data_IF_665344159771
#
_entry.id   IF_665344159771
#
_cell.length_a   1.000
_cell.length_b   1.000
_cell.length_c   1.000
_cell.angle_alpha   90.00
_cell.angle_beta   90.00
_cell.angle_gamma   90.00
#
_symmetry.space_group_name_H-M   'P 1'
#
loop_
_entity.id
_entity.type
_entity.pdbx_description
1 polymer ?
#
# COMPACT_ATOMS: atom_id res chain seq x y z
N UNK A 1 -53.24 -32.26 23.70
CA UNK A 1 -51.82 -31.13 24.52
C UNK A 1 -50.85 -31.00 23.02
N UNK A 2 -51.30 -29.87 22.44
CA UNK A 2 -50.76 -29.63 21.30
C UNK A 2 -50.84 -28.31 20.53
N UNK A 3 -50.85 -27.46 21.66
CA UNK A 3 -50.77 -25.86 21.61
C UNK A 3 -48.69 -25.34 21.99
N UNK A 4 -48.36 -26.11 22.36
CA UNK A 4 -46.81 -25.86 23.05
C UNK A 4 -45.92 -26.37 21.87
N UNK A 5 -45.48 -27.26 21.01
CA UNK A 5 -45.21 -27.69 20.03
C UNK A 5 -45.30 -26.46 18.65
N UNK A 6 -46.16 -26.02 18.28
CA UNK A 6 -46.32 -24.77 16.96
C UNK A 6 -45.46 -23.96 17.44
N UNK A 7 -45.64 -23.13 18.60
CA UNK A 7 -44.96 -21.75 19.00
C UNK A 7 -43.39 -22.30 18.84
N UNK A 8 -43.03 -23.63 19.49
CA UNK A 8 -41.39 -23.32 19.68
C UNK A 8 -41.22 -23.60 18.20
N UNK A 9 -41.60 -24.95 17.69
CA UNK A 9 -41.79 -24.60 16.18
C UNK A 9 -41.70 -23.24 15.07
N UNK A 10 -42.60 -22.69 15.28
CA UNK A 10 -42.26 -21.34 14.58
C UNK A 10 -41.23 -20.13 15.09
N UNK A 11 -41.32 -19.93 16.88
CA UNK A 11 -40.05 -19.50 16.94
C UNK A 11 -38.54 -20.02 16.84
N UNK A 12 -38.44 -21.07 16.33
CA UNK A 12 -37.14 -21.63 15.70
C UNK A 12 -36.77 -21.02 14.42
N UNK A 13 -37.76 -21.80 13.56
CA UNK A 13 -38.07 -21.25 12.07
C UNK A 13 -37.65 -19.97 12.19
N UNK A 14 -38.27 -18.81 12.67
CA UNK A 14 -37.80 -17.51 12.69
C UNK A 14 -36.49 -17.31 12.59
N UNK A 15 -35.79 -17.57 14.48
CA UNK A 15 -34.79 -17.62 14.84
C UNK A 15 -33.75 -18.39 13.51
N UNK A 16 -33.94 -19.23 13.01
CA UNK A 16 -33.02 -19.96 11.87
C UNK A 16 -33.06 -18.86 10.87
N UNK A 17 -34.13 -18.27 10.59
CA UNK A 17 -34.19 -17.42 9.06
C UNK A 17 -33.79 -16.10 9.63
N UNK A 18 -33.66 -15.55 10.73
CA UNK A 18 -32.54 -14.51 10.68
C UNK A 18 -31.46 -14.79 11.17
N UNK A 19 -31.11 -16.00 11.22
CA UNK A 19 -28.99 -16.18 11.43
C UNK A 19 -28.95 -16.56 9.86
N UNK A 20 -29.24 -16.70 8.86
CA UNK A 20 -28.98 -17.35 7.45
C UNK A 20 -29.34 -16.52 6.51
N UNK A 21 -30.05 -15.28 6.84
CA UNK A 21 -29.43 -13.91 6.16
C UNK A 21 -27.63 -13.51 5.86
N UNK A 22 -27.39 -13.84 4.87
CA UNK A 22 -25.99 -13.41 4.45
C UNK A 22 -26.35 -12.01 3.82
N UNK A 23 -25.79 -11.03 5.03
CA UNK A 23 -25.79 -9.38 4.48
C UNK A 23 -25.59 -9.41 2.86
N UNK A 24 -26.37 -9.62 1.96
CA UNK A 24 -26.03 -9.34 0.79
C UNK A 24 -25.74 -8.34 0.68
N UNK A 25 -24.45 -7.58 1.11
CA UNK A 25 -24.26 -5.99 0.99
C UNK A 25 -24.33 -5.96 -0.34
N UNK A 26 -25.15 -5.00 -0.76
CA UNK A 26 -25.68 -4.48 -2.17
C UNK A 26 -23.39 -4.34 -2.51
N UNK A 27 -23.67 -4.65 -4.03
CA UNK A 27 -22.39 -4.31 -4.33
C UNK A 27 -22.09 -3.24 -4.42
N UNK A 28 -21.16 -2.39 -3.65
CA UNK A 28 -20.21 -1.00 -4.00
C UNK A 28 -19.79 -0.51 -5.00
N UNK A 29 -20.93 0.35 -5.78
CA UNK A 29 -20.27 0.80 -6.56
C UNK A 29 -19.72 2.35 -6.79
N UNK A 30 -18.39 2.38 -6.63
CA UNK A 30 -17.85 4.02 -6.56
C UNK A 30 -17.86 4.34 -7.65
N UNK A 31 -18.55 5.55 -7.65
CA UNK A 31 -18.68 6.65 -9.25
C UNK A 31 -17.42 7.75 -9.20
N UNK A 32 -15.79 7.37 -9.63
CA UNK A 32 -15.29 8.58 -9.73
C UNK A 32 -15.68 9.72 -9.97
N UNK A 33 -15.91 10.96 -9.18
CA UNK A 33 -16.29 11.71 -9.33
C UNK A 33 -15.67 13.10 -9.73
N UNK A 34 -14.07 13.29 -10.33
CA UNK A 34 -13.44 13.88 -10.94
C UNK A 34 -12.48 13.65 -12.07
N UNK A 35 -12.28 14.57 -12.88
CA UNK A 35 -11.19 14.16 -14.24
C UNK A 35 -10.15 15.22 -14.65
N UNK A 36 -9.17 15.11 -15.11
CA UNK A 36 -8.32 16.04 -15.77
C UNK A 36 -9.06 17.28 -15.67
N UNK A 37 -10.15 17.98 -16.04
CA UNK A 37 -10.91 19.32 -16.06
C UNK A 37 -11.56 19.69 -14.85
N UNK A 38 -11.63 19.06 -13.71
CA UNK A 38 -12.34 18.85 -13.11
C UNK A 38 -11.77 20.24 -11.99
N UNK A 39 -10.46 21.00 -11.99
CA UNK A 39 -9.86 21.85 -11.53
C UNK A 39 -10.57 23.26 -11.70
N UNK A 40 -11.01 22.98 -13.20
CA UNK A 40 -11.78 24.88 -13.93
C UNK A 40 -13.65 25.19 -13.93
N UNK A 41 -14.00 23.93 -13.09
CA UNK A 41 -15.16 23.88 -12.83
C UNK A 41 -15.64 25.06 -11.98
N UNK A 42 -16.32 26.02 -13.20
CA UNK A 42 -16.97 27.03 -12.46
C UNK A 42 -18.25 26.97 -11.29
N UNK A 43 -17.90 27.08 -9.98
CA UNK A 43 -18.13 27.17 -9.00
C UNK A 43 -17.70 26.02 -8.21
N UNK A 44 -16.89 25.45 -8.64
CA UNK A 44 -15.91 24.19 -7.70
C UNK A 44 -16.85 22.57 -8.36
N UNK A 45 -15.82 21.78 -8.13
CA UNK A 45 -16.34 20.58 -8.41
C UNK A 45 -17.47 20.10 -7.28
N UNK A 46 -16.82 20.33 -5.86
CA UNK A 46 -17.64 19.92 -4.64
C UNK A 46 -19.33 20.49 -4.47
N UNK A 47 -19.12 21.85 -4.63
CA UNK A 47 -20.66 22.21 -5.41
C UNK A 47 -21.62 21.51 -6.53
N UNK A 48 -20.49 21.69 -7.43
CA UNK A 48 -21.29 20.61 -8.47
C UNK A 48 -21.90 19.40 -8.55
N UNK A 49 -20.68 18.76 -7.97
CA UNK A 49 -21.35 17.31 -7.04
C UNK A 49 -23.00 17.04 -6.35
N UNK A 50 -22.37 18.34 -4.97
CA UNK A 50 -23.52 18.58 -4.10
C UNK A 50 -24.81 18.84 -4.61
N UNK A 51 -24.86 19.59 -5.81
CA UNK A 51 -26.19 20.14 -6.84
C UNK A 51 -26.42 18.85 -7.59
N UNK A 52 -25.92 17.88 -7.70
CA UNK A 52 -25.98 16.71 -8.54
C UNK A 52 -26.91 15.65 -8.05
N UNK A 53 -26.55 15.32 -6.15
CA UNK A 53 -26.75 14.53 -5.66
C UNK A 53 -27.97 12.97 -5.71
N UNK A 54 -28.78 13.94 -5.89
CA UNK A 54 -30.11 13.41 -6.24
C UNK A 54 -29.77 12.51 -7.47
N UNK A 55 -29.80 13.09 -8.60
CA UNK A 55 -29.74 12.76 -9.79
C UNK A 55 -28.23 11.28 -10.21
N UNK A 56 -27.18 11.26 -9.15
CA UNK A 56 -26.49 10.49 -9.06
C UNK A 56 -27.43 9.00 -8.24
N UNK A 57 -27.86 9.74 -7.26
CA UNK A 57 -28.49 8.73 -6.42
C UNK A 57 -29.77 7.85 -6.88
N UNK A 58 -30.24 8.38 -8.23
CA UNK A 58 -31.15 8.18 -9.29
C UNK A 58 -30.53 6.90 -10.03
N UNK A 59 -29.16 7.18 -10.03
CA UNK A 59 -28.30 6.25 -11.16
C UNK A 59 -27.78 5.09 -10.63
N UNK A 60 -28.16 5.04 -9.81
CA UNK A 60 -27.81 3.76 -8.35
C UNK A 60 -25.72 4.50 -8.14
N UNK A 61 -25.58 5.34 -8.05
CA UNK A 61 -24.60 5.15 -7.37
C UNK A 61 -24.25 5.58 -6.22
N UNK A 62 -24.19 4.60 -5.15
CA UNK A 62 -23.80 4.67 -4.21
C UNK A 62 -22.71 5.12 -2.85
N UNK A 63 -21.52 5.42 -3.85
CA UNK A 63 -20.73 6.21 -3.30
C UNK A 63 -19.74 7.12 -4.46
N UNK A 64 -19.19 8.00 -3.86
CA UNK A 64 -18.08 8.73 -4.98
C UNK A 64 -16.81 9.28 -4.36
N UNK A 65 -16.18 8.54 -5.40
CA UNK A 65 -14.32 9.17 -4.75
C UNK A 65 -14.66 10.19 -5.43
N UNK A 66 -14.10 10.96 -4.88
CA UNK A 66 -13.29 12.50 -4.71
C UNK A 66 -12.22 12.13 -4.48
N UNK A 67 -11.09 13.40 -5.06
CA UNK A 67 -9.76 13.15 -5.04
C UNK A 67 -9.59 14.18 -3.69
N UNK A 68 -8.25 13.37 -3.05
CA UNK A 68 -7.84 13.95 -1.51
C UNK A 68 -7.77 15.44 -1.66
N UNK A 69 -8.34 16.83 -0.89
CA UNK A 69 -8.11 17.91 -0.85
C UNK A 69 -6.76 18.35 -0.56
N UNK A 70 -6.15 18.82 -1.88
CA UNK A 70 -5.02 19.20 -1.85
C UNK A 70 -4.44 20.48 -1.64
N UNK A 71 -3.58 21.41 -1.36
CA UNK A 71 -2.62 22.63 -1.78
C UNK A 71 -1.80 22.42 -2.92
N UNK A 72 -2.38 22.55 -4.12
CA UNK A 72 -1.50 22.14 -5.06
C UNK A 72 -1.12 23.75 -5.65
N UNK A 73 0.25 23.83 -6.04
CA UNK A 73 0.51 24.90 -7.02
C UNK A 73 0.30 25.12 -8.39
N UNK A 74 -0.21 24.36 -8.46
CA UNK A 74 -0.75 24.02 -10.02
C UNK A 74 -2.25 24.24 -10.22
N UNK A 75 -2.83 25.16 -11.09
CA UNK A 75 -4.06 25.52 -11.40
C UNK A 75 -5.15 23.72 -10.99
N UNK A 76 -4.16 23.25 -11.63
CA UNK A 76 -5.00 21.45 -12.21
C UNK A 76 -5.03 21.01 -11.34
N UNK A 77 -4.56 21.22 -9.73
CA UNK A 77 -4.76 20.39 -8.30
C UNK A 77 -3.53 19.06 -8.70
N UNK A 78 -2.89 18.76 -9.26
CA UNK A 78 -1.55 17.81 -9.27
C UNK A 78 -0.31 18.51 -9.03
N UNK A 79 0.40 18.46 -8.27
CA UNK A 79 2.01 18.57 -8.30
C UNK A 79 3.06 17.57 -8.43
N UNK A 80 2.21 16.84 -9.12
CA UNK A 80 2.85 15.56 -9.64
C UNK A 80 2.90 14.07 -10.32
N UNK A 81 3.57 13.36 -11.25
CA UNK A 81 2.95 12.39 -11.97
C UNK A 81 3.58 10.80 -11.42
N UNK A 82 2.65 10.10 -11.11
CA UNK A 82 2.94 8.66 -10.84
C UNK A 82 2.43 7.89 -12.40
N UNK A 83 3.63 7.58 -12.98
CA UNK A 83 3.89 6.73 -14.22
C UNK A 83 3.61 5.48 -13.99
N UNK A 84 2.38 5.26 -14.04
CA UNK A 84 1.91 3.52 -14.13
C UNK A 84 2.59 2.98 -15.32
N UNK A 85 2.38 1.76 -14.67
CA UNK A 85 3.15 0.69 -16.01
C UNK A 85 4.25 0.93 -17.11
N UNK A 86 5.38 1.63 -17.02
CA UNK A 86 5.87 2.40 -17.96
C UNK A 86 6.85 1.22 -18.39
N UNK A 87 6.78 0.09 -17.87
CA UNK A 87 7.27 -1.45 -18.93
C UNK A 87 6.48 -1.29 -20.42
N UNK A 88 5.26 -0.61 -20.38
CA UNK A 88 4.43 -0.76 -21.77
C UNK A 88 5.11 0.67 -22.97
N UNK A 89 5.90 1.12 -22.71
CA UNK A 89 6.13 2.39 -23.40
C UNK A 89 7.93 3.16 -23.29
N UNK A 90 8.26 3.30 -23.71
CA UNK A 90 9.89 4.00 -23.83
C UNK A 90 10.00 4.77 -23.05
N UNK A 91 11.08 4.77 -22.69
CA UNK A 91 11.43 6.61 -21.14
C UNK A 91 11.62 8.00 -22.56
N UNK A 92 11.75 7.36 -23.58
CA UNK A 92 11.28 8.78 -24.17
C UNK A 92 9.96 9.58 -23.98
N UNK A 93 9.45 8.70 -24.22
CA UNK A 93 8.22 9.31 -24.59
C UNK A 93 7.48 9.80 -23.12
N UNK A 94 8.33 9.42 -22.25
CA UNK A 94 7.94 9.86 -20.93
C UNK A 94 8.49 11.32 -20.57
N UNK A 95 9.88 11.26 -20.96
CA UNK A 95 10.51 12.61 -21.21
C UNK A 95 9.91 13.25 -22.39
N UNK A 96 9.15 12.81 -23.27
CA UNK A 96 8.37 14.28 -23.86
C UNK A 96 7.07 14.87 -23.14
N UNK A 97 6.19 14.05 -22.01
CA UNK A 97 5.46 14.12 -21.08
C UNK A 97 6.00 15.21 -19.92
N UNK A 98 6.59 14.54 -19.45
CA UNK A 98 7.83 15.15 -18.78
C UNK A 98 7.83 17.17 -19.09
N UNK A 99 8.74 16.87 -20.46
CA UNK A 99 8.90 18.45 -20.77
C UNK A 99 7.97 19.12 -21.10
N UNK A 100 6.65 18.95 -21.34
CA UNK A 100 5.55 19.42 -21.34
C UNK A 100 4.68 19.99 -20.31
N UNK A 101 4.64 19.08 -19.25
CA UNK A 101 3.59 19.06 -18.04
C UNK A 101 4.74 20.26 -16.99
N UNK A 102 6.00 19.34 -16.74
CA UNK A 102 6.97 20.24 -16.09
C UNK A 102 6.07 19.82 -14.39
N UNK A 103 6.12 18.84 -13.98
CA UNK A 103 5.91 19.23 -11.85
C UNK A 103 6.55 18.84 -11.64
N UNK A 104 6.53 19.33 -9.88
CA UNK A 104 7.67 19.46 -9.15
C UNK A 104 7.96 17.97 -8.90
N UNK A 105 7.17 16.83 -8.48
CA UNK A 105 7.57 15.59 -8.63
C UNK A 105 6.87 14.32 -9.84
N UNK A 106 8.08 13.52 -10.22
CA UNK A 106 7.56 12.69 -10.91
C UNK A 106 8.59 10.96 -10.26
N UNK A 107 7.28 9.64 -10.46
CA UNK A 107 7.83 8.64 -10.50
C UNK A 107 7.71 7.73 -11.17
N UNK A 108 8.42 6.86 -11.65
CA UNK A 108 7.77 5.80 -12.65
C UNK A 108 7.82 4.38 -12.19
N UNK A 109 6.86 3.43 -12.46
CA UNK A 109 6.61 2.35 -12.36
C UNK A 109 6.87 1.13 -13.02
N UNK A 110 8.64 1.16 -12.95
CA UNK A 110 9.31 0.40 -13.96
C UNK A 110 9.62 -1.42 -13.29
N UNK A 111 8.80 -2.04 -13.12
CA UNK A 111 8.69 -3.45 -12.56
C UNK A 111 9.38 -4.36 -13.09
N UNK A 112 9.99 -4.87 -12.97
CA UNK A 112 10.76 -6.49 -13.39
C UNK A 112 11.01 -7.44 -12.26
N UNK A 113 11.40 -8.54 -13.02
CA UNK A 113 12.19 -9.23 -11.93
C UNK A 113 13.19 -9.44 -11.52
N UNK A 114 13.49 -9.55 -10.37
CA UNK A 114 14.88 -9.56 -10.00
C UNK A 114 15.49 -11.07 -10.57
N UNK A 115 17.04 -10.93 -10.33
CA UNK A 115 17.57 -11.94 -10.90
C UNK A 115 17.89 -13.26 -9.95
N UNK A 116 17.34 -14.43 -10.60
CA UNK A 116 17.39 -15.70 -9.44
C UNK A 116 18.51 -16.64 -10.31
N UNK A 117 19.01 -16.98 -9.03
CA UNK A 117 20.32 -18.63 -9.51
C UNK A 117 19.88 -19.43 -8.51
N UNK A 118 19.72 -20.11 -8.91
CA UNK A 118 19.72 -21.55 -8.16
C UNK A 118 18.02 -21.35 -7.31
N UNK A 119 17.51 -20.67 -7.70
CA UNK A 119 16.38 -20.90 -6.74
C UNK A 119 16.10 -19.98 -5.46
N UNK A 120 16.81 -19.03 -5.61
CA UNK A 120 17.41 -18.09 -4.61
C UNK A 120 17.48 -16.69 -5.31
N UNK A 121 17.52 -15.53 -5.15
CA UNK A 121 17.58 -13.92 -5.67
C UNK A 121 18.96 -14.22 -5.46
N UNK A 122 19.82 -13.87 -6.79
CA UNK A 122 21.18 -13.47 -6.82
C UNK A 122 21.75 -12.06 -5.83
N UNK A 123 23.14 -12.82 -5.34
CA UNK A 123 23.73 -11.88 -4.82
C UNK A 123 23.91 -10.64 -5.01
N UNK A 124 24.35 -10.43 -6.21
CA UNK A 124 24.03 -9.15 -7.26
C UNK A 124 23.28 -8.98 -8.07
N UNK A 125 22.60 -7.67 -8.14
CA UNK A 125 21.25 -7.02 -8.64
C UNK A 125 21.46 -6.12 -9.72
N UNK A 126 22.97 -5.57 -9.77
CA UNK A 126 23.34 -4.89 -10.51
C UNK A 126 22.66 -4.57 -11.94
N UNK A 127 22.62 -5.37 -12.60
CA UNK A 127 21.26 -5.42 -14.13
C UNK A 127 20.52 -4.87 -13.57
N UNK A 128 19.40 -5.03 -12.66
CA UNK A 128 18.45 -5.10 -12.48
C UNK A 128 18.71 -2.97 -12.22
N UNK A 129 19.20 -3.00 -10.94
CA UNK A 129 19.57 -1.20 -10.97
C UNK A 129 20.22 -0.73 -12.22
N UNK A 130 20.34 -1.20 -12.97
CA UNK A 130 21.34 -0.92 -14.59
C UNK A 130 20.13 -0.32 -15.03
N UNK A 131 19.04 -1.28 -15.17
CA UNK A 131 17.89 -1.30 -15.97
C UNK A 131 17.02 0.12 -15.49
N UNK A 132 16.74 0.02 -14.34
CA UNK A 132 15.64 1.14 -13.60
C UNK A 132 16.82 2.15 -13.81
N UNK A 133 17.90 2.53 -13.71
CA UNK A 133 18.40 3.96 -13.95
C UNK A 133 18.80 4.37 -15.71
N UNK A 134 18.93 3.11 -16.47
CA UNK A 134 18.73 3.54 -18.06
C UNK A 134 17.34 4.16 -18.39
N UNK A 135 16.38 3.85 -17.88
CA UNK A 135 15.26 4.10 -18.35
C UNK A 135 15.08 5.72 -17.86
N UNK A 136 15.43 5.58 -16.31
CA UNK A 136 15.24 7.23 -15.81
C UNK A 136 16.02 7.96 -16.34
N UNK A 137 17.31 7.45 -17.15
CA UNK A 137 17.92 8.34 -18.14
C UNK A 137 17.60 8.37 -19.26
N UNK A 138 16.90 7.15 -19.90
CA UNK A 138 15.88 7.72 -21.06
C UNK A 138 15.38 8.37 -20.89
N UNK A 139 14.52 8.70 -19.94
CA UNK A 139 13.50 9.40 -19.78
C UNK A 139 14.28 11.20 -19.15
N UNK A 140 15.18 11.55 -19.56
CA UNK A 140 15.34 12.78 -19.46
C UNK A 140 16.14 12.98 -18.29
N UNK A 141 16.13 12.58 -16.70
CA UNK A 141 16.29 12.61 -15.92
C UNK A 141 15.84 13.21 -14.95
N UNK A 142 14.52 13.96 -15.49
CA UNK A 142 13.73 14.33 -14.85
C UNK A 142 12.65 13.59 -13.75
N UNK A 143 12.33 13.06 -14.28
CA UNK A 143 11.73 11.21 -13.65
C UNK A 143 12.92 10.61 -12.44
N UNK A 144 11.80 10.39 -11.44
CA UNK A 144 12.71 8.93 -10.62
C UNK A 144 12.06 7.83 -10.51
N UNK A 145 12.41 6.64 -10.22
CA UNK A 145 11.51 5.26 -10.34
C UNK A 145 12.00 4.83 -8.86
N UNK A 146 10.42 3.87 -9.01
CA UNK A 146 10.82 3.01 -7.63
C UNK A 146 12.08 1.95 -7.46
N UNK A 147 12.77 1.79 -6.34
CA UNK A 147 13.51 1.11 -6.30
C UNK A 147 13.02 -0.53 -6.17
N UNK A 148 12.59 -1.00 -7.20
CA UNK A 148 12.29 -2.55 -7.13
C UNK A 148 12.87 -3.59 -7.13
N UNK A 149 14.49 -3.31 -7.26
CA UNK A 149 15.53 -4.46 -6.91
C UNK A 149 15.66 -4.07 -5.67
N UNK A 150 15.73 -3.11 -4.42
CA UNK A 150 15.46 -3.14 -3.24
C UNK A 150 14.16 -3.57 -2.86
N UNK A 151 13.51 -3.48 -3.06
CA UNK A 151 11.69 -4.18 -2.78
C UNK A 151 11.61 -5.63 -3.46
N UNK A 152 12.23 -6.26 -4.11
CA UNK A 152 12.52 -7.87 -4.44
C UNK A 152 13.67 -8.53 -3.58
N UNK A 153 14.46 -8.10 -3.35
CA UNK A 153 15.22 -8.25 -2.48
C UNK A 153 14.84 -8.60 -0.85
N UNK A 154 14.40 -7.56 -0.77
CA UNK A 154 13.55 -7.25 0.95
C UNK A 154 12.38 -8.49 0.92
N UNK A 155 11.53 -8.45 -0.05
CA UNK A 155 10.51 -9.50 -0.42
C UNK A 155 11.14 -10.45 -0.10
N UNK A 156 12.10 -11.23 -0.90
CA UNK A 156 12.45 -12.71 -0.81
C UNK A 156 13.02 -12.99 0.49
N UNK A 157 13.54 -11.65 1.55
CA UNK A 157 14.28 -11.51 2.85
C UNK A 157 13.05 -11.92 3.52
N UNK A 158 12.26 -11.50 3.37
CA UNK A 158 11.07 -11.94 4.37
C UNK A 158 10.21 -12.49 3.98
N UNK A 159 9.99 -13.23 2.26
CA UNK A 159 9.35 -14.33 2.34
C UNK A 159 9.92 -15.58 2.35
N UNK A 160 10.44 -15.81 3.89
CA UNK A 160 11.24 -17.18 4.30
C UNK A 160 11.92 -17.32 5.58
N UNK A 161 12.18 -15.88 5.67
CA UNK A 161 12.57 -15.41 7.16
C UNK A 161 11.34 -14.89 8.05
N UNK A 162 10.82 -15.54 8.90
CA UNK A 162 10.12 -15.66 10.20
C UNK A 162 10.79 -14.19 11.48
N UNK A 163 10.19 -12.82 10.20
CA UNK A 163 10.34 -11.73 11.29
C UNK A 163 8.98 -12.30 12.05
N UNK A 164 9.41 -12.23 13.52
CA UNK A 164 8.14 -12.11 14.21
C UNK A 164 8.46 -11.25 14.83
N UNK A 165 7.43 -10.10 15.23
CA UNK A 165 7.48 -9.13 16.01
C UNK A 165 7.23 -9.56 17.55
N UNK A 166 8.40 -9.32 18.71
CA UNK A 166 7.95 -10.28 19.60
C UNK A 166 7.63 -8.95 20.67
N UNK A 167 7.84 -7.87 19.97
CA UNK A 167 6.94 -6.40 21.08
C UNK A 167 6.87 -5.12 20.01
N UNK A 168 6.17 -4.36 20.44
CA UNK A 168 5.68 -3.17 19.58
C UNK A 168 4.72 -2.70 20.87
N UNK A 169 5.20 -1.25 21.04
CA UNK A 169 4.92 0.14 21.55
C UNK A 169 5.23 1.60 20.93
N UNK A 170 4.42 2.48 21.81
CA UNK A 170 5.09 3.75 21.35
C UNK A 170 6.30 4.24 21.12
N UNK A 171 6.99 3.49 22.13
CA UNK A 171 8.62 3.56 22.08
C UNK A 171 9.98 2.42 22.15
N UNK A 172 8.59 1.40 21.70
CA UNK A 172 9.74 -0.03 21.84
C UNK A 172 9.24 -0.63 20.33
N UNK A 173 10.24 -0.86 19.51
CA UNK A 173 10.10 -2.32 18.41
C UNK A 173 10.94 -3.27 18.57
N UNK A 174 10.43 -4.66 18.65
CA UNK A 174 11.46 -6.03 18.53
C UNK A 174 11.01 -6.53 18.26
N UNK A 175 12.72 -7.56 17.16
CA UNK A 175 11.72 -8.32 16.36
C UNK A 175 13.14 -9.06 15.86
N UNK A 176 12.49 -10.82 16.03
CA UNK A 176 13.45 -11.80 15.74
C UNK A 176 13.46 -11.95 14.01
N UNK A 177 14.69 -12.23 13.45
CA UNK A 177 14.58 -12.96 12.30
C UNK A 177 15.54 -14.04 11.86
N UNK A 178 14.43 -14.56 11.19
CA UNK A 178 14.97 -16.15 10.96
C UNK A 178 15.45 -17.33 11.77
N UNK A 179 15.27 -17.30 13.52
CA UNK A 179 15.10 -17.28 14.70
C UNK A 179 16.68 -17.33 14.86
N UNK A 180 17.80 -16.34 13.98
CA UNK A 180 18.98 -16.20 14.36
C UNK A 180 19.10 -14.94 14.83
N UNK A 181 18.89 -13.76 14.40
CA UNK A 181 18.58 -12.41 15.10
C UNK A 181 17.68 -11.68 15.93
N UNK A 182 17.66 -10.99 16.53
CA UNK A 182 16.29 -10.67 17.66
C UNK A 182 17.41 -8.89 17.32
N UNK A 183 16.65 -8.07 17.05
CA UNK A 183 17.00 -6.33 17.09
C UNK A 183 15.53 -5.24 17.89
N UNK A 184 16.01 -5.01 19.00
CA UNK A 184 15.10 -4.15 19.87
C UNK A 184 15.87 -2.15 19.32
N UNK A 185 14.91 -1.31 19.03
CA UNK A 185 14.40 -0.02 18.58
C UNK A 185 13.82 0.41 19.51
N UNK A 186 14.15 1.70 20.19
CA UNK A 186 13.25 2.18 21.12
C UNK A 186 13.95 2.43 22.68
N UNK A 187 13.19 3.38 23.13
CA UNK A 187 13.84 3.51 24.77
C UNK A 187 13.29 2.61 25.79
N UNK A 188 11.83 1.54 25.13
CA UNK A 188 11.50 0.87 26.40
C UNK A 188 12.37 -0.28 26.79
N UNK A 189 12.64 -0.47 27.91
CA UNK A 189 13.92 -1.10 29.06
C UNK A 189 13.53 -2.68 29.74
N UNK A 190 12.04 -2.83 29.35
CA UNK A 190 11.70 -4.53 30.22
C UNK A 190 11.42 -5.23 28.83
N UNK A 191 12.70 -5.85 27.91
CA UNK A 191 12.50 -6.74 26.96
C UNK A 191 13.01 -7.81 27.21
N UNK A 192 13.99 -7.86 28.50
CA UNK A 192 14.68 -9.02 29.12
C UNK A 192 14.16 -10.62 29.14
N UNK A 193 12.87 -10.35 28.91
CA UNK A 193 11.97 -11.69 28.99
C UNK A 193 12.29 -12.32 27.73
N UNK A 194 11.71 -11.45 26.83
CA UNK A 194 12.13 -11.91 26.08
C UNK A 194 12.69 -12.74 24.63
N UNK A 195 14.23 -12.84 25.45
CA UNK A 195 15.39 -12.90 25.03
C UNK A 195 15.63 -14.18 25.03
N UNK A 196 15.60 -15.43 24.57
CA UNK A 196 15.90 -16.72 25.18
C UNK A 196 17.89 -16.95 25.73
N UNK A 197 17.79 -17.53 26.86
CA UNK A 197 19.21 -18.04 27.11
C UNK A 197 20.34 -18.26 25.87
N UNK A 198 19.86 -18.79 24.25
CA UNK A 198 20.94 -19.23 23.56
C UNK A 198 21.55 -17.98 22.65
N UNK A 199 21.14 -16.63 23.09
CA UNK A 199 21.75 -15.99 22.39
C UNK A 199 22.18 -14.50 22.93
N UNK A 200 22.95 -13.98 21.99
CA UNK A 200 24.08 -12.91 22.91
C UNK A 200 24.03 -11.81 22.72
N UNK A 201 24.38 -10.67 23.05
CA UNK A 201 24.48 -9.22 22.88
C UNK A 201 25.82 -9.23 21.23
N UNK A 202 25.51 -8.94 20.16
CA UNK A 202 26.27 -8.43 19.26
C UNK A 202 26.70 -6.84 19.09
N UNK A 203 25.72 -6.02 19.39
CA UNK A 203 26.18 -4.76 19.50
C UNK A 203 24.58 -4.02 20.15
N UNK A 204 25.07 -2.97 20.87
CA UNK A 204 23.96 -2.11 21.76
C UNK A 204 23.85 -0.82 21.55
N UNK A 205 23.50 0.11 21.90
CA UNK A 205 23.54 1.73 22.36
C UNK A 205 22.42 2.55 22.70
N UNK A 206 22.30 3.38 22.55
CA UNK A 206 21.28 4.43 23.12
C UNK A 206 20.06 3.73 22.56
N UNK A 207 19.58 2.95 22.86
CA UNK A 207 17.54 2.89 22.08
C UNK A 207 17.97 1.47 21.25
N UNK A 208 18.83 1.21 21.41
CA UNK A 208 18.91 -0.50 20.59
C UNK A 208 19.51 -1.39 20.85
N UNK A 209 18.99 -2.22 20.82
CA UNK A 209 20.29 -3.98 21.19
C UNK A 209 19.57 -4.73 20.40
N UNK A 210 20.97 -5.63 19.86
CA UNK A 210 20.55 -6.44 18.81
C UNK A 210 21.95 -8.04 19.51
N UNK A 211 20.69 -8.94 19.51
CA UNK A 211 21.09 -9.97 19.87
C UNK A 211 21.17 -11.28 18.59
N UNK A 212 22.26 -12.22 19.00
CA UNK A 212 22.61 -13.04 17.62
C UNK A 212 22.28 -14.38 18.28
N UNK A 213 21.99 -15.92 17.76
CA UNK A 213 22.36 -16.90 17.95
C UNK A 213 23.29 -17.51 18.58
#
# INVERSE_FOLDING_TARGET
MNGWSNIVLTLGILYLSLALLPILAAPTLLFQGFNWESWNKKGGLYNFLKDNIDDLARAGVTHIWLPPPGHSVYPQGFDGWGFDFVKGYSGSLTKIYMDRTRPDFAVGELWDSITYRNGAPDYNQDAHRNELASWVRAAGGSVTAFDFTTKGVLQVAVQGQWVNIMASDADLYMAMIDDKVIVKNGSGYDTATLIRSNYKVAAYGNDYCVWVK
#
